data_IF_658709198011
#
_entry.id   IF_658709198011
#
_cell.length_a   1.000
_cell.length_b   1.000
_cell.length_c   1.000
_cell.angle_alpha   90.00
_cell.angle_beta   90.00
_cell.angle_gamma   90.00
#
_symmetry.space_group_name_H-M   'P 1'
#
loop_
_entity.id
_entity.type
_entity.pdbx_description
1 polymer ?
#
# COMPACT_ATOMS: atom_id res chain seq x y z
N UNK A 1 7.21 -10.00 -14.89
CA UNK A 1 6.16 -9.21 -14.09
C UNK A 1 5.56 -9.51 -15.56
N UNK A 2 4.84 -10.14 -16.22
CA UNK A 2 3.46 -10.28 -17.07
C UNK A 2 2.10 -10.19 -16.42
N UNK A 3 1.69 -8.69 -16.56
CA UNK A 3 0.21 -8.55 -16.02
C UNK A 3 -0.55 -8.88 -17.27
N UNK A 4 -1.82 -9.72 -16.96
CA UNK A 4 -2.88 -9.92 -18.45
C UNK A 4 -2.93 -8.72 -18.95
N UNK A 5 -3.20 -7.40 -18.90
CA UNK A 5 -3.58 -6.10 -19.10
C UNK A 5 -2.22 -5.88 -20.07
N UNK A 6 -1.23 -5.77 -19.59
CA UNK A 6 -0.06 -5.71 -20.26
C UNK A 6 0.48 -6.68 -21.26
N UNK A 7 -0.32 -7.82 -21.34
CA UNK A 7 0.44 -8.89 -22.39
C UNK A 7 -1.31 -8.78 -23.79
N UNK A 8 -2.25 -8.36 -23.32
CA UNK A 8 -3.27 -8.13 -23.92
C UNK A 8 -3.13 -6.84 -24.68
N UNK A 9 -2.39 -5.69 -24.51
CA UNK A 9 -2.63 -4.17 -25.26
C UNK A 9 -1.51 -4.41 -25.83
N UNK A 10 -1.29 -3.20 -26.97
CA UNK A 10 -0.43 -3.11 -27.58
C UNK A 10 0.40 -2.34 -27.09
N UNK A 11 2.29 -2.23 -27.13
CA UNK A 11 3.12 -1.59 -26.33
C UNK A 11 2.97 0.16 -26.44
N UNK A 12 2.88 0.19 -25.32
CA UNK A 12 2.71 2.02 -25.27
C UNK A 12 1.42 2.63 -24.50
N UNK A 13 0.10 1.60 -24.63
CA UNK A 13 -0.71 1.71 -23.76
C UNK A 13 -0.53 1.30 -22.38
N UNK A 14 0.32 0.26 -21.98
CA UNK A 14 0.65 -0.03 -20.77
C UNK A 14 2.29 0.19 -20.40
N UNK A 15 2.71 1.35 -21.55
CA UNK A 15 4.35 0.99 -20.82
C UNK A 15 4.41 1.32 -19.90
N UNK A 16 3.87 2.24 -19.20
CA UNK A 16 4.13 2.75 -17.41
C UNK A 16 4.11 1.77 -17.00
N UNK A 17 3.46 0.72 -17.04
CA UNK A 17 3.58 -0.37 -16.00
C UNK A 17 4.86 -1.12 -15.84
N UNK A 18 5.04 -1.53 -17.11
CA UNK A 18 6.99 -1.70 -16.58
C UNK A 18 8.10 -1.15 -16.51
N UNK A 19 7.97 0.01 -16.92
CA UNK A 19 8.72 1.39 -16.00
C UNK A 19 8.73 1.05 -14.22
N UNK A 20 7.30 1.20 -13.65
CA UNK A 20 7.12 0.79 -12.36
C UNK A 20 7.26 -0.44 -12.02
N UNK A 21 6.83 -1.65 -12.01
CA UNK A 21 6.98 -2.72 -11.34
C UNK A 21 8.38 -3.63 -11.75
N UNK A 22 9.12 -2.68 -12.73
CA UNK A 22 10.25 -3.38 -12.69
C UNK A 22 11.41 -2.92 -11.49
N UNK A 23 11.30 -1.42 -11.85
CA UNK A 23 12.30 -0.91 -10.54
C UNK A 23 12.62 -1.61 -9.35
N UNK A 24 11.17 -1.66 -8.39
CA UNK A 24 11.64 -2.08 -6.85
C UNK A 24 12.79 -3.53 -7.06
N UNK A 25 12.40 -4.64 -8.19
CA UNK A 25 12.80 -6.11 -8.18
C UNK A 25 14.14 -5.81 -8.86
N UNK A 26 14.50 -5.39 -9.96
CA UNK A 26 15.21 -4.75 -10.71
C UNK A 26 16.20 -4.15 -10.47
N UNK A 27 16.18 -3.44 -9.66
CA UNK A 27 16.94 -1.98 -10.18
C UNK A 27 17.25 -1.65 -8.41
N UNK A 28 18.30 -1.22 -8.23
CA UNK A 28 18.35 -1.15 -6.72
C UNK A 28 18.79 0.67 -6.74
N UNK A 29 18.84 0.88 -7.78
CA UNK A 29 18.67 2.72 -7.52
C UNK A 29 17.04 3.28 -7.20
N UNK A 30 16.23 2.34 -7.07
CA UNK A 30 15.36 2.75 -6.68
C UNK A 30 14.50 3.55 -5.77
N UNK A 31 15.19 3.78 -4.72
CA UNK A 31 14.82 4.32 -3.56
C UNK A 31 16.09 5.61 -2.80
N UNK A 32 17.36 5.25 -3.57
CA UNK A 32 18.44 5.89 -3.15
C UNK A 32 19.01 6.08 -4.97
N UNK A 33 18.30 7.34 -5.57
CA UNK A 33 18.78 7.13 -6.49
C UNK A 33 20.17 7.29 -7.38
N UNK A 34 20.15 6.63 -8.61
CA UNK A 34 21.61 6.65 -9.17
C UNK A 34 22.05 8.43 -9.71
N UNK A 35 23.09 8.97 -9.50
CA UNK A 35 24.22 8.48 -8.95
C UNK A 35 24.87 8.73 -7.87
N UNK A 36 23.85 9.19 -6.56
CA UNK A 36 24.29 9.81 -5.63
C UNK A 36 24.31 8.08 -4.66
N UNK A 37 23.48 7.73 -4.84
CA UNK A 37 22.66 6.62 -3.71
C UNK A 37 22.76 7.02 -2.26
N UNK A 38 22.46 7.76 -2.02
CA UNK A 38 22.43 8.73 -0.87
C UNK A 38 21.24 8.26 0.12
N UNK A 39 21.44 7.29 1.27
CA UNK A 39 20.62 7.05 2.33
C UNK A 39 19.67 7.63 3.21
N UNK A 40 20.47 9.01 3.27
CA UNK A 40 19.72 10.31 3.73
C UNK A 40 18.21 10.40 2.85
N UNK A 41 18.62 10.33 1.67
CA UNK A 41 17.26 10.92 0.64
C UNK A 41 16.66 9.38 0.88
N UNK A 42 16.52 8.63 0.86
CA UNK A 42 15.88 7.46 0.55
C UNK A 42 14.94 6.97 1.67
N UNK A 43 15.06 7.92 2.58
CA UNK A 43 14.16 7.70 4.07
C UNK A 43 13.55 8.64 4.18
N UNK A 44 13.12 9.57 3.12
CA UNK A 44 11.99 10.24 3.30
C UNK A 44 10.94 10.25 2.59
N UNK A 45 9.73 9.93 3.24
CA UNK A 45 8.58 9.76 2.71
C UNK A 45 8.26 10.07 1.34
N UNK A 46 8.26 10.74 0.71
CA UNK A 46 7.93 10.98 -0.65
C UNK A 46 8.83 10.04 -1.90
N UNK A 47 9.59 9.29 -1.42
CA UNK A 47 10.55 8.40 -1.68
C UNK A 47 9.70 7.18 -2.78
N UNK A 48 8.84 6.70 -1.82
CA UNK A 48 7.53 5.89 -1.90
C UNK A 48 6.41 6.50 -3.01
N UNK A 49 6.08 7.53 -3.03
CA UNK A 49 5.16 8.55 -4.08
C UNK A 49 5.22 8.22 -5.35
N UNK A 50 6.22 8.10 -5.94
CA UNK A 50 6.21 7.79 -7.05
C UNK A 50 5.42 6.53 -7.63
N UNK A 51 5.74 5.67 -7.04
CA UNK A 51 4.79 3.97 -7.31
C UNK A 51 3.81 3.98 -6.34
N UNK A 52 3.58 4.42 -5.04
CA UNK A 52 2.83 4.17 -3.96
C UNK A 52 1.71 5.35 -4.12
N UNK A 53 0.95 5.83 -4.68
CA UNK A 53 -0.05 6.66 -5.24
C UNK A 53 -1.06 6.59 -6.07
N UNK A 54 -2.12 7.05 -6.80
CA UNK A 54 -2.89 7.22 -7.64
C UNK A 54 -4.39 6.64 -7.04
N UNK A 55 -5.21 6.00 -8.34
CA UNK A 55 -6.50 5.33 -8.43
C UNK A 55 -6.57 4.13 -7.87
N UNK A 56 -5.79 2.91 -7.76
CA UNK A 56 -5.65 1.93 -7.28
C UNK A 56 -5.08 1.21 -5.55
N UNK A 57 -3.87 2.57 -5.34
CA UNK A 57 -3.73 2.24 -4.41
C UNK A 57 -3.03 3.80 -3.56
N UNK A 58 -4.04 4.14 -2.83
CA UNK A 58 -3.61 5.43 -2.61
C UNK A 58 -3.13 5.60 -0.91
N UNK A 59 -1.55 4.85 -1.11
CA UNK A 59 -0.95 4.90 -0.16
C UNK A 59 -0.14 6.51 0.15
N UNK A 60 0.60 6.72 -0.61
CA UNK A 60 0.98 8.50 -0.30
C UNK A 60 0.22 9.33 0.25
N UNK A 61 -1.06 9.66 -0.42
CA UNK A 61 -2.47 10.17 -0.18
C UNK A 61 -2.96 9.99 1.13
N UNK A 62 -3.24 9.05 1.34
CA UNK A 62 -3.80 8.47 3.04
C UNK A 62 -2.58 9.10 3.81
N UNK A 63 -1.33 8.79 3.59
CA UNK A 63 -0.03 9.23 4.71
C UNK A 63 0.14 10.24 4.79
N UNK A 64 0.12 11.05 3.34
CA UNK A 64 0.52 12.82 3.31
C UNK A 64 -0.77 13.62 3.91
N UNK A 65 -2.27 13.17 3.52
CA UNK A 65 -2.72 14.20 4.43
C UNK A 65 -3.43 13.64 6.05
N UNK A 66 -3.18 12.28 6.06
CA UNK A 66 -3.06 11.97 7.25
C UNK A 66 -2.35 13.06 8.36
N UNK A 67 -2.37 12.93 9.65
CA UNK A 67 -1.88 13.66 11.13
C UNK A 67 -0.24 13.27 10.83
N UNK A 68 -0.31 12.29 10.60
CA UNK A 68 1.33 11.66 10.53
C UNK A 68 1.88 12.07 9.04
N UNK A 69 1.75 12.21 8.12
CA UNK A 69 1.56 13.36 6.88
C UNK A 69 1.62 14.67 6.95
N UNK A 70 1.13 15.29 8.13
CA UNK A 70 1.11 16.80 8.24
C UNK A 70 1.95 16.80 9.42
N UNK A 71 2.10 16.23 10.26
CA UNK A 71 3.58 16.13 10.83
C UNK A 71 4.85 16.21 10.17
N UNK A 72 4.81 15.53 9.33
CA UNK A 72 5.88 15.23 8.35
C UNK A 72 6.07 16.36 7.38
N UNK A 73 4.99 16.25 6.74
CA UNK A 73 5.29 18.35 5.98
C UNK A 73 5.83 19.19 6.67
N UNK A 74 5.36 19.49 7.91
CA UNK A 74 5.77 20.59 8.61
C UNK A 74 7.39 20.51 9.55
N UNK A 75 7.49 19.24 9.61
CA UNK A 75 8.61 19.02 10.48
C UNK A 75 9.86 18.81 9.74
N UNK A 76 9.70 18.04 8.71
CA UNK A 76 10.90 17.05 8.08
C UNK A 76 12.38 17.99 7.48
N UNK A 77 12.18 19.18 7.77
CA UNK A 77 13.27 20.28 7.68
C UNK A 77 13.71 20.55 8.43
N UNK A 78 13.35 20.06 9.78
CA UNK A 78 13.39 20.60 10.96
C UNK A 78 14.87 18.91 11.58
N UNK A 79 16.01 19.43 11.55
CA UNK A 79 16.78 18.15 11.67
C UNK A 79 16.44 17.58 13.21
N UNK A 80 15.60 18.43 14.20
CA UNK A 80 15.59 18.06 15.90
C UNK A 80 14.13 17.25 15.66
N UNK A 81 13.79 17.39 14.55
CA UNK A 81 12.24 16.84 14.32
C UNK A 81 12.57 15.25 13.61
N UNK A 82 13.22 15.32 12.64
CA UNK A 82 13.55 14.79 11.58
C UNK A 82 15.31 14.42 11.27
N UNK A 83 16.01 14.12 11.59
CA UNK A 83 17.49 13.71 11.51
C UNK A 83 17.69 12.41 10.39
N UNK A 84 17.86 13.22 9.03
CA UNK A 84 18.06 12.07 7.94
C UNK A 84 18.96 11.26 8.49
N UNK A 85 20.07 11.60 8.94
CA UNK A 85 21.58 11.56 9.03
C UNK A 85 21.41 9.34 9.97
N UNK A 86 20.87 9.75 10.91
CA UNK A 86 20.19 8.47 11.55
C UNK A 86 19.79 7.15 10.09
N UNK A 87 20.69 6.03 11.14
CA UNK A 87 19.85 4.99 10.58
C UNK A 87 18.72 4.47 11.07
N UNK A 88 17.80 4.07 10.03
CA UNK A 88 16.50 3.53 10.81
C UNK A 88 16.48 3.12 12.28
N UNK A 89 17.17 2.33 11.91
CA UNK A 89 17.43 1.43 13.48
C UNK A 89 17.49 2.16 14.87
N UNK A 90 17.77 3.38 14.90
CA UNK A 90 18.38 4.57 15.52
C UNK A 90 17.30 5.56 15.46
N UNK A 91 16.27 5.74 14.50
CA UNK A 91 15.68 6.74 14.16
C UNK A 91 14.46 7.13 15.58
N UNK A 92 14.26 8.11 15.23
CA UNK A 92 13.84 8.91 17.27
C UNK A 92 12.97 10.53 16.32
N UNK A 93 12.09 9.68 15.22
CA UNK A 93 11.38 10.83 14.53
C UNK A 93 10.18 11.75 15.38
N UNK A 94 9.63 12.55 15.51
CA UNK A 94 8.52 13.08 16.26
C UNK A 94 7.66 12.37 15.27
N UNK A 95 7.54 11.68 14.07
CA UNK A 95 5.90 11.25 12.96
C UNK A 95 6.82 10.12 12.23
N UNK A 96 5.78 9.31 12.08
CA UNK A 96 6.93 8.22 11.42
C UNK A 96 6.66 8.45 9.76
N UNK A 97 7.66 7.76 9.49
CA UNK A 97 7.69 7.74 7.82
C UNK A 97 7.24 6.66 7.21
N UNK A 98 7.10 6.45 5.71
CA UNK A 98 6.83 5.10 5.13
C UNK A 98 7.86 3.88 5.29
N UNK A 99 9.32 4.35 5.92
CA UNK A 99 10.46 3.83 5.83
C UNK A 99 10.04 3.14 7.47
N UNK A 100 10.22 4.34 7.73
CA UNK A 100 9.75 4.09 10.22
C UNK A 100 9.01 2.36 9.65
N UNK A 101 8.06 2.86 9.46
CA UNK A 101 7.02 1.69 9.69
C UNK A 101 7.46 0.30 9.27
N UNK A 102 7.10 0.17 7.76
CA UNK A 102 7.18 -0.61 6.90
C UNK A 102 8.95 -1.39 6.28
N UNK A 103 10.11 -0.89 6.66
CA UNK A 103 11.34 -0.68 6.74
C UNK A 103 12.24 -0.87 7.90
N UNK A 104 11.24 -1.38 8.83
CA UNK A 104 11.64 -1.55 10.43
C UNK A 104 13.04 -1.60 11.30
N UNK A 105 14.25 -1.24 11.36
CA UNK A 105 15.44 -1.34 11.53
C UNK A 105 16.13 -1.54 9.83
N UNK A 106 15.94 -0.78 9.28
CA UNK A 106 16.14 -0.91 7.84
C UNK A 106 16.36 -2.08 7.12
N UNK A 107 14.87 -3.09 7.62
CA UNK A 107 15.36 -4.52 6.69
C UNK A 107 14.58 -4.20 5.08
N UNK A 108 14.95 -4.39 4.09
CA UNK A 108 14.41 -3.76 2.90
C UNK A 108 13.35 -4.99 2.38
N UNK A 109 13.66 -5.93 3.13
CA UNK A 109 11.69 -7.08 2.57
C UNK A 109 10.59 -5.91 2.99
N UNK A 110 10.33 -5.01 2.82
CA UNK A 110 8.88 -3.97 2.90
C UNK A 110 8.17 -4.58 3.11
N UNK A 111 7.49 -5.51 2.79
CA UNK A 111 6.41 -6.59 2.84
C UNK A 111 6.32 -7.68 4.18
N UNK A 112 7.66 -7.30 5.55
CA UNK A 112 8.08 -8.13 5.91
C UNK A 112 6.90 -7.92 7.46
N UNK A 113 6.35 -6.45 7.23
CA UNK A 113 5.44 -6.83 8.46
C UNK A 113 3.68 -6.57 8.50
N UNK A 114 3.77 -7.07 6.81
CA UNK A 114 2.34 -7.00 6.48
C UNK A 114 1.92 -8.30 7.08
N UNK A 115 0.33 -7.88 7.41
CA UNK A 115 -0.87 -9.56 8.34
C UNK A 115 -0.59 -10.13 6.98
N UNK A 116 -1.30 -10.19 6.52
CA UNK A 116 -1.84 -10.82 5.15
C UNK A 116 -1.92 -10.27 3.60
N UNK A 117 -1.12 -10.99 1.94
CA UNK A 117 -1.42 -10.62 1.22
C UNK A 117 -3.29 -10.48 0.66
N UNK A 118 -3.68 -9.37 0.42
CA UNK A 118 -5.13 -9.24 0.02
C UNK A 118 -5.34 -8.24 -1.27
N UNK A 119 -4.85 -9.05 -2.18
CA UNK A 119 -4.76 -8.48 -3.52
C UNK A 119 -5.20 -6.76 -3.42
N UNK A 120 -3.86 -5.84 -2.99
CA UNK A 120 -4.20 -4.43 -3.14
C UNK A 120 -5.33 -3.96 -1.97
N UNK A 121 -5.78 -5.06 -1.14
CA UNK A 121 -7.00 -4.74 -0.53
C UNK A 121 -8.70 -5.25 -0.87
N UNK A 122 -8.27 -5.50 -2.38
CA UNK A 122 -9.60 -5.70 -2.97
C UNK A 122 -10.43 -7.30 -2.14
N UNK A 123 -9.37 -8.39 -1.60
CA UNK A 123 -9.67 -9.06 -1.11
C UNK A 123 -10.33 -8.79 0.45
N UNK A 124 -11.18 -8.85 1.44
CA UNK A 124 -11.60 -8.85 2.42
C UNK A 124 -10.55 -9.62 2.92
N UNK A 125 -9.67 -9.62 4.33
CA UNK A 125 -9.42 -10.53 5.81
C UNK A 125 -9.57 -9.39 6.78
N UNK A 126 -10.45 -9.70 7.88
CA UNK A 126 -10.29 -9.34 9.56
C UNK A 126 -9.30 -9.51 10.05
N UNK A 127 -7.77 -8.64 10.19
CA UNK A 127 -6.75 -8.78 10.44
C UNK A 127 -6.67 -8.01 12.11
N UNK A 128 -8.03 -8.18 12.58
CA UNK A 128 -8.11 -8.15 14.15
C UNK A 128 -8.47 -9.63 14.73
N UNK A 129 -8.51 -10.62 13.83
CA UNK A 129 -9.37 -11.68 14.02
C UNK A 129 -8.32 -12.58 15.16
N UNK A 130 -8.47 -13.58 15.52
CA UNK A 130 -8.00 -13.98 16.33
C UNK A 130 -6.55 -15.01 16.05
N UNK A 131 -6.20 -15.25 14.61
CA UNK A 131 -5.53 -15.65 13.50
C UNK A 131 -4.33 -15.37 13.26
N UNK A 132 -4.51 -13.80 13.03
CA UNK A 132 -3.56 -12.69 12.86
C UNK A 132 -2.77 -12.06 14.70
N UNK A 133 -3.23 -11.97 15.58
CA UNK A 133 -2.94 -11.68 16.89
C UNK A 133 -1.78 -11.52 16.63
N UNK A 134 -1.01 -12.06 16.60
CA UNK A 134 0.84 -11.93 16.58
C UNK A 134 1.23 -11.18 15.60
N UNK A 135 0.68 -11.21 14.65
CA UNK A 135 1.07 -9.75 13.20
C UNK A 135 0.72 -8.49 13.69
N UNK A 136 -0.86 -8.78 14.68
CA UNK A 136 -1.07 -7.31 14.76
C UNK A 136 -0.46 -6.71 16.26
N UNK A 137 -0.22 -7.70 17.15
CA UNK A 137 0.37 -7.12 17.93
C UNK A 137 2.05 -6.76 17.36
N UNK A 138 2.91 -7.64 16.39
CA UNK A 138 3.46 -6.80 16.12
C UNK A 138 3.63 -5.27 15.48
N UNK A 139 2.59 -4.75 14.43
CA UNK A 139 2.04 -3.76 14.25
C UNK A 139 1.82 -2.36 15.92
N UNK A 140 1.40 -3.20 16.66
CA UNK A 140 1.17 -2.31 17.65
C UNK A 140 2.58 -2.24 18.39
N UNK A 141 3.31 -2.67 18.48
CA UNK A 141 4.91 -2.89 18.82
C UNK A 141 5.42 -1.37 17.78
N UNK A 142 5.29 -1.45 17.13
CA UNK A 142 6.13 -0.06 15.55
C UNK A 142 4.89 0.97 16.06
N UNK A 143 3.64 1.05 16.59
CA UNK A 143 2.73 2.21 16.97
C UNK A 143 3.41 2.32 18.59
N UNK A 144 4.12 1.59 19.49
CA UNK A 144 3.99 2.00 20.50
C UNK A 144 4.87 2.52 21.19
N UNK A 145 6.01 2.95 20.15
CA UNK A 145 6.97 4.47 20.04
C UNK A 145 6.84 5.33 20.42
N UNK A 146 5.38 5.83 20.08
CA UNK A 146 4.79 6.97 20.12
C UNK A 146 3.27 7.35 20.83
N UNK A 147 2.30 5.79 21.10
CA UNK A 147 0.98 5.85 21.33
C UNK A 147 0.99 4.64 22.70
N UNK A 148 -0.17 4.53 23.16
CA UNK A 148 -0.02 3.40 24.00
C UNK A 148 -0.52 2.70 23.36
N UNK A 149 -0.22 1.18 23.74
CA UNK A 149 -0.99 -0.02 23.23
C UNK A 149 -2.38 0.04 22.78
N UNK A 150 -2.77 0.67 23.74
CA UNK A 150 -4.55 0.78 23.57
C UNK A 150 -5.01 1.32 22.34
N UNK A 151 -4.36 2.81 22.45
CA UNK A 151 -4.72 3.54 21.24
C UNK A 151 -5.03 3.14 19.94
N UNK A 152 -3.08 2.62 19.83
CA UNK A 152 -2.56 1.77 18.57
C UNK A 152 -3.58 0.85 17.90
N UNK A 153 -4.14 -0.25 18.77
CA UNK A 153 -5.42 -1.49 18.46
C UNK A 153 -6.45 -1.08 17.78
N UNK A 154 -6.78 -0.08 19.03
CA UNK A 154 -8.40 0.49 18.95
C UNK A 154 -8.65 0.90 17.73
N UNK A 155 -7.63 1.80 16.96
CA UNK A 155 -7.72 2.53 16.35
C UNK A 155 -7.69 1.64 14.76
N UNK A 156 -6.70 0.39 15.05
CA UNK A 156 -6.40 -0.96 13.88
C UNK A 156 -7.43 -1.81 14.06
N UNK A 157 -8.13 -1.85 14.49
CA UNK A 157 -9.44 -2.28 14.82
C UNK A 157 -10.17 -1.70 14.23
N UNK A 158 -10.50 -0.54 14.14
CA UNK A 158 -11.34 0.54 13.39
C UNK A 158 -11.36 0.25 11.92
N UNK A 159 -10.08 0.23 11.43
CA UNK A 159 -9.60 -0.02 10.11
C UNK A 159 -9.86 -1.76 9.53
N UNK A 160 -10.30 -2.69 10.50
CA UNK A 160 -11.10 -3.74 10.72
C UNK A 160 -12.39 -4.35 9.88
N UNK A 161 -12.69 -2.99 10.76
CA UNK A 161 -14.52 -2.65 10.95
C UNK A 161 -14.85 -2.10 9.31
N UNK A 162 -14.28 -0.97 9.40
CA UNK A 162 -14.48 -0.51 7.64
C UNK A 162 -13.84 -1.20 6.59
N UNK A 163 -12.82 -2.01 6.56
CA UNK A 163 -12.66 -3.03 5.77
C UNK A 163 -14.00 -3.87 5.12
N UNK A 164 -14.77 -4.55 6.78
CA UNK A 164 -15.56 -5.43 6.30
C UNK A 164 -16.96 -4.94 5.84
N UNK A 165 -17.05 -3.13 6.21
CA UNK A 165 -18.31 -3.07 5.74
C UNK A 165 -18.11 -2.54 4.25
N UNK A 166 -16.76 -1.83 3.85
CA UNK A 166 -16.61 -1.70 2.54
C UNK A 166 -17.24 -3.29 1.37
N UNK A 167 -16.26 -4.72 2.33
CA UNK A 167 -16.80 -5.63 1.81
C UNK A 167 -18.41 -6.13 1.29
N UNK A 168 -18.73 -5.43 2.53
CA UNK A 168 -20.64 -5.74 2.50
C UNK A 168 -21.15 -4.84 1.50
N UNK A 169 -20.75 -3.41 1.21
CA UNK A 169 -21.10 -2.54 0.23
C UNK A 169 -21.16 -3.40 -1.13
N UNK A 170 -19.64 -3.71 -1.34
CA UNK A 170 -19.01 -4.38 -2.53
C UNK A 170 -19.81 -5.99 -3.14
N UNK A 171 -20.33 -6.45 -1.71
CA UNK A 171 -21.18 -7.70 -2.50
C UNK A 171 -22.36 -7.46 -2.85
N UNK A 172 -23.44 -6.71 -1.83
CA UNK A 172 -24.23 -5.62 -2.31
C UNK A 172 -24.32 -5.08 -4.31
N UNK A 173 -23.24 -4.68 -4.48
CA UNK A 173 -23.03 -4.16 -5.82
C UNK A 173 -22.45 -5.47 -6.82
N UNK A 174 -21.82 -6.23 -6.15
CA UNK A 174 -21.86 -7.44 -7.40
C UNK A 174 -23.29 -8.36 -7.60
N UNK A 175 -23.70 -8.46 -6.21
CA UNK A 175 -25.22 -9.06 -6.44
C UNK A 175 -25.30 -8.60 -7.80
N UNK A 176 -26.05 -7.31 -7.59
CA UNK A 176 -26.56 -6.98 -8.75
C UNK A 176 -26.40 -6.55 -10.03
N UNK A 177 -24.72 -6.63 -10.20
CA UNK A 177 -23.91 -7.19 -11.65
C UNK A 177 -24.17 -8.71 -11.93
N UNK A 178 -24.60 -9.68 -11.12
CA UNK A 178 -24.03 -10.86 -11.35
C UNK A 178 -25.27 -11.14 -11.56
N UNK A 179 -26.57 -10.63 -11.44
CA UNK A 179 -27.81 -10.91 -11.67
C UNK A 179 -28.33 -10.56 -12.93
N UNK A 180 -27.79 -9.72 -13.52
CA UNK A 180 -28.12 -8.99 -15.03
C UNK A 180 -27.51 -9.93 -15.96
N UNK A 181 -26.16 -10.41 -15.29
CA UNK A 181 -25.77 -11.61 -16.49
C UNK A 181 -26.26 -12.53 -16.17
N UNK A 182 -27.02 -13.20 -14.78
CA UNK A 182 -27.80 -14.63 -15.00
C UNK A 182 -29.09 -14.38 -15.59
N UNK A 183 -29.79 -13.26 -15.71
CA UNK A 183 -31.03 -13.04 -15.89
C UNK A 183 -30.84 -12.88 -17.60
N UNK A 184 -29.56 -12.52 -17.97
CA UNK A 184 -29.66 -12.71 -19.39
C UNK A 184 -30.37 -11.30 -20.12
N UNK A 185 -30.18 -10.22 -18.92
CA UNK A 185 -30.32 -9.17 -19.41
C UNK A 185 -29.33 -7.89 -19.26
N UNK A 186 -27.89 -8.35 -19.10
CA UNK A 186 -26.69 -7.43 -18.76
C UNK A 186 -26.44 -6.33 -20.53
N UNK A 187 -26.36 -5.80 -20.89
CA UNK A 187 -26.10 -5.18 -22.07
C UNK A 187 -24.68 -4.32 -22.11
N UNK A 188 -23.87 -5.26 -23.05
CA UNK A 188 -23.70 -6.76 -23.83
C UNK A 188 -24.17 -6.86 -23.18
N UNK A 189 -23.88 -8.90 -23.15
CA UNK A 189 -23.81 -10.00 -22.89
C UNK A 189 -22.09 -10.48 -23.13
N UNK A 190 -21.83 -10.79 -22.32
CA UNK A 190 -20.38 -11.29 -21.95
C UNK A 190 -19.59 -12.49 -23.62
N UNK A 191 -20.89 -12.91 -24.20
CA UNK A 191 -20.77 -13.76 -25.64
C UNK A 191 -20.68 -12.28 -26.81
N UNK A 192 -21.51 -11.44 -26.54
CA UNK A 192 -21.31 -10.39 -27.16
C UNK A 192 -20.65 -9.24 -27.36
N UNK A 193 -18.99 -9.54 -26.33
CA UNK A 193 -18.00 -8.76 -26.34
C UNK A 193 -16.84 -8.78 -27.14
N UNK A 194 -16.20 -8.33 -27.30
CA UNK A 194 -14.99 -8.70 -27.70
C UNK A 194 -14.12 -9.75 -26.82
N UNK A 195 -13.67 -10.67 -27.33
CA UNK A 195 -12.95 -11.74 -26.38
C UNK A 195 -11.90 -11.24 -25.73
N UNK A 196 -11.43 -11.76 -24.29
CA UNK A 196 -10.79 -11.68 -23.52
C UNK A 196 -8.86 -11.25 -24.05
N UNK A 197 -8.30 -11.27 -22.97
CA UNK A 197 -6.90 -11.71 -23.24
C UNK A 197 -6.26 -12.62 -23.21
N UNK A 198 -7.34 -13.95 -22.96
CA UNK A 198 -7.38 -15.21 -23.13
C UNK A 198 -7.73 -16.01 -24.40
N UNK A 199 -8.56 -15.08 -25.19
CA UNK A 199 -9.53 -15.22 -26.41
C UNK A 199 -10.54 -15.97 -26.44
N UNK A 200 -11.37 -15.87 -24.98
CA UNK A 200 -12.43 -16.31 -24.73
C UNK A 200 -13.48 -15.22 -24.83
#
# INVERSE_FOLDING_TARGET
FECAWSNERPPGDTAGCTFCHTSPEERCSTCHQRHQFDPKVARKSEQCKTCHWGKDHRDWEAYDIGLHGTVYQVSKWDPQQFDWTKKLADADYVGPTCQYCHMRGGHHNVQRFSTVYASMGMSMADRGAPIWKEKRERWASVCDDCHSPRFAKENLQAMDESVKDAGLKYRETFQIAADLVKDGVADPMPKDLCPDWSGQ
#
